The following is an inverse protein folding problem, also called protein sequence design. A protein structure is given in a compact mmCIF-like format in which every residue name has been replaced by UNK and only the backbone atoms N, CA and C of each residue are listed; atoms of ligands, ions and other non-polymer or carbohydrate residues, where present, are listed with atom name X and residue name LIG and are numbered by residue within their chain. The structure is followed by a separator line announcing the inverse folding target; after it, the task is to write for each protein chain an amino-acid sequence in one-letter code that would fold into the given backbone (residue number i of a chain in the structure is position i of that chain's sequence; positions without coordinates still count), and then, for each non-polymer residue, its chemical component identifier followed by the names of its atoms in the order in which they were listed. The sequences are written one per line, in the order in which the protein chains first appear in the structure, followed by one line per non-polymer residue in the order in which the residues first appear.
data_IF_880805658993
#
_entry.id   IF_880805658993
#
_cell.length_a   1.000
_cell.length_b   1.000
_cell.length_c   1.000
_cell.angle_alpha   90.00
_cell.angle_beta   90.00
_cell.angle_gamma   90.00
#
_symmetry.space_group_name_H-M   'P 1'
#
loop_
_entity.id
_entity.type
_entity.pdbx_description
1 polymer ?
#
# COMPACT_ATOMS: atom_id res chain seq x y z
N UNK A 1 18.45 22.74 42.68
CA UNK A 1 17.57 22.48 41.83
C UNK A 1 17.79 20.97 41.20
N UNK A 2 17.20 20.16 41.68
CA UNK A 2 17.49 18.13 41.19
C UNK A 2 16.46 18.60 39.75
N UNK A 3 17.69 18.24 38.96
CA UNK A 3 16.71 17.81 37.63
C UNK A 3 16.23 15.97 37.62
N UNK A 4 14.54 16.19 37.63
CA UNK A 4 13.74 15.25 37.33
C UNK A 4 14.21 14.43 35.91
N UNK A 5 14.97 12.96 36.04
CA UNK A 5 15.13 12.59 34.73
C UNK A 5 13.87 12.00 34.66
N UNK A 6 13.17 12.56 33.35
CA UNK A 6 11.99 11.99 33.18
C UNK A 6 12.46 10.77 32.06
N UNK A 7 11.76 9.68 32.95
CA UNK A 7 11.65 8.36 32.66
C UNK A 7 11.12 8.37 31.47
N UNK A 8 11.98 7.79 30.17
CA UNK A 8 11.62 7.04 28.81
C UNK A 8 10.16 6.52 28.82
N UNK A 9 9.20 7.38 28.55
CA UNK A 9 8.15 6.14 28.01
C UNK A 9 8.45 5.05 27.40
N UNK A 10 8.08 3.63 27.96
CA UNK A 10 8.13 2.49 26.39
C UNK A 10 6.56 2.96 25.67
N UNK A 11 6.97 3.03 24.14
CA UNK A 11 5.97 2.57 23.61
C UNK A 11 5.19 1.29 22.96
N UNK A 12 3.91 1.69 23.79
CA UNK A 12 3.02 0.37 23.38
C UNK A 12 2.30 0.41 21.89
N UNK A 13 2.10 -0.81 21.25
CA UNK A 13 1.05 -1.00 20.25
C UNK A 13 -0.12 -1.56 20.73
N UNK A 14 -1.52 -0.52 20.63
CA UNK A 14 -2.84 -0.65 20.63
C UNK A 14 -3.66 -1.74 19.64
N UNK A 15 -4.41 -2.97 19.74
CA UNK A 15 -5.08 -3.18 19.04
C UNK A 15 -6.91 -2.35 18.88
N UNK A 16 -7.15 -2.13 17.58
CA UNK A 16 -8.47 -1.55 17.14
C UNK A 16 -9.74 -2.27 18.14
N UNK A 17 -9.55 -3.50 18.90
CA UNK A 17 -10.47 -3.91 19.71
C UNK A 17 -10.28 -3.00 21.41
N UNK A 18 -8.89 -2.73 21.62
CA UNK A 18 -8.81 -2.76 23.12
C UNK A 18 -8.92 -0.62 22.91
N UNK A 19 -8.71 -0.03 21.79
CA UNK A 19 -9.21 1.37 21.66
C UNK A 19 -10.56 1.67 21.28
N UNK A 20 -11.68 0.86 20.58
CA UNK A 20 -12.94 0.52 20.99
C UNK A 20 -13.48 0.41 22.39
N UNK A 21 -12.56 -0.58 23.17
CA UNK A 21 -13.55 -0.56 24.88
C UNK A 21 -12.98 0.49 24.92
N UNK A 22 -11.74 1.26 24.92
CA UNK A 22 -11.42 2.72 26.09
C UNK A 22 -12.77 3.68 25.39
N UNK A 23 -12.52 3.92 23.92
CA UNK A 23 -13.89 4.71 23.58
C UNK A 23 -14.83 4.70 23.84
N UNK A 24 -15.33 3.36 23.43
CA UNK A 24 -16.97 3.51 24.41
C UNK A 24 -17.43 4.29 25.70
N UNK A 25 -16.35 3.26 26.62
CA UNK A 25 -15.83 3.52 28.04
C UNK A 25 -15.48 5.32 28.44
N UNK A 26 -14.80 5.67 27.67
CA UNK A 26 -14.90 7.37 27.22
C UNK A 26 -15.96 8.29 27.20
N UNK A 27 -16.97 7.65 26.04
CA UNK A 27 -18.46 8.44 26.27
C UNK A 27 -19.21 8.20 27.39
N UNK A 28 -19.37 6.98 28.28
CA UNK A 28 -19.77 7.18 29.42
C UNK A 28 -19.43 8.06 30.59
N UNK A 29 -18.26 7.48 30.71
CA UNK A 29 -17.29 8.54 31.88
C UNK A 29 -16.77 9.45 32.26
N UNK A 30 -16.75 9.90 31.01
CA UNK A 30 -15.84 10.88 30.53
C UNK A 30 -14.17 10.46 30.55
N UNK A 31 -13.36 11.57 29.30
CA UNK A 31 -12.03 11.20 29.14
C UNK A 31 -11.07 10.78 30.35
N UNK A 32 -10.80 11.82 31.36
CA UNK A 32 -10.02 11.69 32.31
C UNK A 32 -10.50 10.98 33.46
N UNK A 33 -11.72 10.18 33.61
CA UNK A 33 -11.83 9.30 34.27
C UNK A 33 -11.33 7.83 33.53
N UNK A 34 -11.09 7.78 32.54
CA UNK A 34 -10.47 6.65 31.43
C UNK A 34 -8.93 6.61 31.22
N UNK A 35 -8.86 7.94 31.08
CA UNK A 35 -7.02 7.68 31.38
C UNK A 35 -6.77 7.20 32.75
N UNK A 36 -7.36 7.54 33.70
CA UNK A 36 -7.12 6.95 35.31
C UNK A 36 -7.17 5.61 35.40
N UNK A 37 -8.44 4.97 34.51
CA UNK A 37 -9.14 3.47 34.60
C UNK A 37 -8.11 2.31 33.92
N UNK A 38 -7.73 2.96 32.62
CA UNK A 38 -6.68 2.28 31.84
C UNK A 38 -5.15 2.78 31.86
N UNK A 39 -4.93 3.46 33.20
CA UNK A 39 -3.57 4.25 32.96
C UNK A 39 -2.89 4.48 31.73
N UNK A 40 -4.01 5.34 30.71
CA UNK A 40 -3.74 5.66 29.94
C UNK A 40 -3.36 7.47 30.00
N UNK A 41 -2.48 7.77 29.25
CA UNK A 41 -2.62 9.25 28.82
C UNK A 41 -4.03 9.93 28.17
N UNK A 42 -4.64 10.98 29.30
CA UNK A 42 -5.53 11.35 28.49
C UNK A 42 -5.55 11.95 27.04
N UNK A 43 -4.41 12.82 26.54
CA UNK A 43 -4.10 13.49 25.44
C UNK A 43 -4.42 12.11 24.64
N UNK A 44 -3.98 10.87 24.59
CA UNK A 44 -4.09 9.63 23.30
C UNK A 44 -5.51 9.31 23.69
N UNK A 45 -5.77 8.79 24.72
CA UNK A 45 -7.53 8.77 25.15
C UNK A 45 -8.52 10.10 23.83
N UNK A 46 -8.07 11.05 24.01
CA UNK A 46 -8.52 12.09 23.65
C UNK A 46 -8.18 12.01 21.97
N UNK A 47 -7.05 11.62 21.41
CA UNK A 47 -6.94 11.45 19.88
C UNK A 47 -7.85 9.69 19.84
N UNK A 48 -7.91 9.27 20.32
CA UNK A 48 -8.71 7.90 19.78
C UNK A 48 -10.06 8.73 19.61
N UNK A 49 -11.26 8.71 20.27
CA UNK A 49 -11.68 9.51 20.38
C UNK A 49 -12.29 10.53 19.11
N UNK A 50 -11.25 11.22 18.58
CA UNK A 50 -11.33 11.73 17.61
C UNK A 50 -11.02 11.02 16.39
N UNK A 51 -10.85 9.76 16.29
CA UNK A 51 -10.12 8.75 15.51
C UNK A 51 -11.42 7.82 15.32
N UNK A 52 -11.93 7.53 15.85
CA UNK A 52 -13.17 6.93 16.31
C UNK A 52 -14.11 6.64 15.03
N UNK A 53 -14.48 7.50 14.59
CA UNK A 53 -15.28 8.31 13.57
C UNK A 53 -15.11 7.52 12.11
N UNK A 54 -13.40 7.80 12.00
CA UNK A 54 -13.11 7.05 11.22
C UNK A 54 -12.65 5.15 11.36
N UNK A 55 -13.02 4.78 12.35
CA UNK A 55 -12.73 3.19 11.97
C UNK A 55 -14.06 2.92 11.30
N UNK A 56 -14.31 2.33 10.04
CA UNK A 56 -14.61 1.43 9.78
C UNK A 56 -14.84 -0.19 10.47
N UNK A 57 -16.00 -0.85 9.96
CA UNK A 57 -16.31 -1.89 10.47
C UNK A 57 -15.64 -3.20 10.01
N UNK A 58 -14.82 -2.26 8.91
CA UNK A 58 -14.15 -3.63 8.14
C UNK A 58 -12.18 -3.18 8.33
N UNK A 59 -11.82 -2.36 9.59
CA UNK A 59 -10.84 -2.38 9.56
C UNK A 59 -10.55 -2.86 11.78
N UNK A 60 -12.20 -3.27 12.14
CA UNK A 60 -11.53 -4.15 13.12
C UNK A 60 -10.78 -5.21 13.50
N UNK A 61 -10.35 -6.13 12.27
CA UNK A 61 -9.17 -6.92 12.47
C UNK A 61 -8.19 -6.81 11.89
N UNK A 62 -8.03 -5.43 12.00
CA UNK A 62 -6.70 -4.68 11.92
C UNK A 62 -5.60 -4.28 12.80
N UNK A 63 -4.72 -4.65 13.41
CA UNK A 63 -3.75 -4.11 14.36
C UNK A 63 -3.73 -2.99 14.27
N UNK A 64 -3.84 -1.87 13.18
CA UNK A 64 -3.35 -0.53 12.70
C UNK A 64 -4.40 -0.06 12.30
N UNK A 65 -5.63 0.05 12.91
CA UNK A 65 -6.92 0.41 12.19
C UNK A 65 -6.98 2.37 12.86
N UNK A 66 -7.19 3.17 11.98
CA UNK A 66 -7.23 4.55 12.29
C UNK A 66 -5.60 5.09 11.53
N UNK A 67 -4.81 4.92 11.23
CA UNK A 67 -3.54 5.58 10.09
C UNK A 67 -3.65 4.95 9.15
N UNK A 68 -3.83 6.13 8.07
CA UNK A 68 -3.44 5.31 6.75
C UNK A 68 -2.24 5.15 6.74
N UNK A 69 -2.17 4.11 5.93
CA UNK A 69 -0.59 3.85 5.62
C UNK A 69 -0.08 4.81 4.87
N UNK A 70 0.68 4.88 4.37
CA UNK A 70 1.83 5.72 3.81
C UNK A 70 1.70 5.75 2.32
N UNK A 71 1.08 7.30 1.97
CA UNK A 71 0.25 6.81 0.34
C UNK A 71 1.38 6.88 -0.51
N UNK A 72 0.95 6.29 -1.75
CA UNK A 72 1.88 6.49 -2.79
C UNK A 72 1.94 7.40 -3.34
N UNK A 73 3.67 7.75 -3.43
CA UNK A 73 4.11 9.24 -4.36
C UNK A 73 3.62 9.07 -5.63
N UNK A 74 3.18 8.65 -6.67
CA UNK A 74 2.87 8.84 -7.96
C UNK A 74 1.50 8.08 -8.14
N UNK A 75 0.50 8.48 -6.92
CA UNK A 75 -1.02 7.57 -7.29
C UNK A 75 -1.16 7.31 -8.36
N UNK A 76 -1.38 8.65 -9.15
CA UNK A 76 -1.84 8.47 -10.96
C UNK A 76 -1.35 7.89 -12.14
N UNK A 77 0.17 7.62 -11.69
CA UNK A 77 1.44 7.10 -12.30
C UNK A 77 1.02 5.14 -12.15
N UNK A 78 0.70 5.13 -10.97
CA UNK A 78 1.01 4.06 -10.53
C UNK A 78 -0.93 2.96 -10.83
N UNK A 79 -1.70 3.67 -11.41
CA UNK A 79 -2.78 3.66 -11.92
C UNK A 79 -2.82 3.21 -13.79
N UNK A 80 -1.97 4.43 -14.49
CA UNK A 80 -2.21 3.83 -15.46
C UNK A 80 -0.57 2.53 -15.30
N UNK A 81 0.19 2.46 -14.91
CA UNK A 81 0.91 1.64 -14.82
C UNK A 81 0.09 -0.22 -14.85
N UNK A 82 -0.94 -0.27 -13.82
CA UNK A 82 -1.97 -0.89 -13.33
C UNK A 82 -2.72 -1.73 -14.06
N UNK A 83 -3.46 -0.83 -14.98
CA UNK A 83 -4.23 -0.89 -16.29
C UNK A 83 -3.46 -1.46 -17.44
N UNK A 84 -2.00 -1.32 -17.60
CA UNK A 84 -0.84 -1.77 -18.60
C UNK A 84 -0.52 -3.52 -17.98
N UNK A 85 -0.60 -3.31 -16.86
CA UNK A 85 0.00 -5.00 -16.21
C UNK A 85 -1.13 -5.63 -16.57
N UNK A 86 -2.73 -5.27 -16.66
CA UNK A 86 -3.68 -6.31 -16.56
C UNK A 86 -4.00 -6.09 -18.09
N UNK A 87 -4.02 -5.45 -19.13
CA UNK A 87 -3.49 -5.54 -20.30
C UNK A 87 -2.74 -6.66 -21.02
N UNK A 88 -1.54 -6.47 -20.27
CA UNK A 88 -0.58 -7.23 -20.60
C UNK A 88 -0.96 -8.88 -20.32
N UNK A 89 -1.55 -8.77 -19.02
CA UNK A 89 -1.96 -10.16 -18.57
C UNK A 89 -2.45 -11.04 -19.35
N UNK A 90 -3.61 -9.84 -19.75
CA UNK A 90 -5.06 -10.11 -20.94
C UNK A 90 -4.54 -10.90 -21.75
N UNK A 91 -3.59 -10.43 -22.73
CA UNK A 91 -2.47 -10.82 -23.85
C UNK A 91 -2.03 -12.26 -23.41
N UNK A 92 -2.11 -12.96 -22.07
CA UNK A 92 -0.90 -13.76 -21.71
C UNK A 92 0.55 -13.37 -21.83
N UNK A 93 0.59 -12.13 -21.23
CA UNK A 93 2.18 -12.12 -21.39
C UNK A 93 2.35 -12.06 -20.01
N UNK A 94 4.01 -12.61 -19.72
CA UNK A 94 4.52 -12.61 -17.96
C UNK A 94 5.01 -11.32 -18.08
N UNK A 95 4.60 -10.54 -16.78
CA UNK A 95 5.46 -9.04 -16.02
C UNK A 95 5.89 -9.09 -15.28
N UNK A 96 7.57 -8.91 -15.52
CA UNK A 96 8.19 -9.25 -14.78
C UNK A 96 8.55 -7.76 -13.93
N UNK A 97 9.22 -7.74 -12.44
CA UNK A 97 9.40 -6.35 -12.11
C UNK A 97 10.52 -5.20 -12.97
N UNK A 98 11.39 -5.87 -13.51
CA UNK A 98 11.90 -5.22 -14.65
C UNK A 98 10.95 -4.38 -15.78
N UNK A 99 10.46 -4.98 -16.67
CA UNK A 99 9.34 -4.59 -17.32
C UNK A 99 8.50 -3.31 -16.59
N UNK A 100 8.18 -3.94 -15.19
CA UNK A 100 7.35 -3.18 -14.68
C UNK A 100 7.95 -1.51 -14.15
N UNK A 101 9.20 -1.47 -13.96
CA UNK A 101 10.14 -0.31 -13.80
C UNK A 101 10.20 0.53 -14.82
N UNK A 102 10.65 -0.34 -16.03
CA UNK A 102 10.30 0.02 -17.58
C UNK A 102 9.63 1.24 -17.75
N UNK A 103 8.02 0.43 -17.75
CA UNK A 103 7.13 0.95 -17.91
C UNK A 103 7.08 2.10 -16.95
N UNK A 104 7.04 2.44 -16.13
CA UNK A 104 6.93 3.16 -14.85
C UNK A 104 7.61 4.38 -15.41
N UNK A 105 9.32 4.37 -16.00
CA UNK A 105 10.03 5.39 -16.50
C UNK A 105 9.53 5.86 -17.77
N UNK A 106 9.12 4.91 -18.54
CA UNK A 106 8.40 5.28 -19.49
C UNK A 106 6.95 6.42 -19.54
N UNK A 107 6.09 5.71 -18.64
CA UNK A 107 5.25 6.88 -18.00
C UNK A 107 5.41 8.00 -17.44
N UNK A 108 6.61 8.21 -16.86
CA UNK A 108 6.75 9.31 -15.99
C UNK A 108 7.78 10.24 -17.27
N UNK A 109 7.94 9.91 -18.59
CA UNK A 109 8.56 10.63 -19.30
C UNK A 109 7.25 11.44 -20.26
N UNK A 110 6.20 10.60 -19.97
CA UNK A 110 5.12 11.67 -20.42
C UNK A 110 4.67 13.02 -20.66
N UNK A 111 5.06 13.91 -21.77
CA UNK A 111 4.69 15.56 -21.17
C UNK A 111 3.21 15.73 -20.19
N UNK A 112 2.47 15.28 -20.54
CA UNK A 112 1.48 15.25 -19.27
C UNK A 112 1.44 14.78 -18.31
N UNK A 113 2.51 13.61 -17.61
CA UNK A 113 2.78 13.43 -16.59
C UNK A 113 3.64 14.47 -15.44
N UNK A 114 4.87 14.68 -16.95
CA UNK A 114 5.63 15.62 -16.09
C UNK A 114 5.39 16.63 -15.49
N UNK A 115 4.41 17.18 -16.36
CA UNK A 115 4.04 18.66 -15.96
C UNK A 115 3.45 18.16 -14.20
N UNK A 116 2.79 17.28 -14.14
CA UNK A 116 2.45 17.11 -12.57
C UNK A 116 3.47 16.76 -11.66
N UNK A 117 4.68 15.75 -11.93
CA UNK A 117 5.93 15.34 -11.34
C UNK A 117 7.28 15.69 -11.92
N UNK A 118 7.49 17.40 -11.77
CA UNK A 118 8.96 17.25 -12.92
C UNK A 118 9.86 16.97 -12.44
N UNK A 119 10.21 16.73 -11.21
CA UNK A 119 11.13 15.49 -11.03
C UNK A 119 11.29 14.26 -10.84
N UNK A 120 10.10 13.71 -11.21
CA UNK A 120 9.49 12.08 -11.05
C UNK A 120 10.07 11.49 -12.28
N UNK A 121 11.07 11.86 -13.20
CA UNK A 121 11.86 10.98 -13.60
C UNK A 121 13.40 10.87 -13.21
N UNK A 122 13.89 11.93 -12.53
CA UNK A 122 15.41 11.73 -12.11
C UNK A 122 15.28 11.40 -10.81
N UNK A 123 14.45 11.52 -9.73
CA UNK A 123 13.81 10.71 -8.51
C UNK A 123 13.49 9.74 -8.78
N UNK A 124 12.50 8.67 -9.35
CA UNK A 124 12.57 7.74 -9.73
C UNK A 124 13.41 6.95 -10.11
N UNK A 125 14.15 5.80 -8.63
CA UNK A 125 14.75 5.01 -8.42
C UNK A 125 13.92 3.81 -8.86
N UNK A 126 12.79 3.40 -8.78
CA UNK A 126 12.35 2.37 -9.12
C UNK A 126 12.67 1.17 -7.88
N UNK A 127 13.17 1.07 -6.40
CA UNK A 127 13.67 0.14 -6.19
C UNK A 127 12.96 -0.98 -5.50
N UNK A 128 13.09 -1.93 -5.45
CA UNK A 128 12.28 -3.73 -5.17
C UNK A 128 11.16 -3.14 -3.91
N UNK A 129 11.61 -2.33 -2.83
CA UNK A 129 10.58 -1.90 -2.19
C UNK A 129 9.44 -1.25 -2.26
N UNK A 130 9.70 -0.44 -3.79
CA UNK A 130 8.38 0.49 -4.05
C UNK A 130 7.93 -0.57 -5.18
N UNK A 131 8.36 -1.52 -5.86
CA UNK A 131 7.79 -2.36 -6.85
C UNK A 131 6.66 -3.31 -5.76
N UNK A 132 7.34 -4.34 -4.93
CA UNK A 132 6.52 -4.61 -3.42
C UNK A 132 5.61 -3.76 -2.65
N UNK A 133 5.51 -2.47 -2.55
CA UNK A 133 4.78 -1.71 -2.06
C UNK A 133 3.68 -1.55 -3.17
N UNK A 134 3.55 -1.30 -4.13
CA UNK A 134 2.89 -0.91 -5.68
C UNK A 134 2.08 -2.26 -5.59
N UNK A 135 2.35 -3.58 -5.64
CA UNK A 135 2.21 -5.16 -6.03
C UNK A 135 0.77 -5.07 -4.71
N UNK A 136 1.48 -4.66 -3.20
CA UNK A 136 0.58 -4.86 -2.27
C UNK A 136 -1.13 -3.82 -2.11
N UNK A 137 -0.56 -3.00 -2.74
CA UNK A 137 -1.61 -1.85 -2.93
C UNK A 137 -3.05 -2.11 -4.16
N UNK A 138 -2.37 -2.48 -5.14
CA UNK A 138 -3.24 -3.56 -6.23
C UNK A 138 -3.48 -4.73 -6.31
N UNK A 139 -2.81 -5.43 -5.15
CA UNK A 139 -3.50 -6.83 -5.02
C UNK A 139 -2.80 -7.43 -6.32
N UNK A 140 -1.92 -7.42 -6.42
CA UNK A 140 -1.21 -8.15 -7.67
C UNK A 140 0.11 -8.95 -7.33
N UNK A 141 0.07 -10.43 -7.88
CA UNK A 141 0.50 -11.36 -7.68
C UNK A 141 1.76 -11.52 -8.95
N UNK A 142 3.05 -12.02 -8.76
CA UNK A 142 3.80 -12.32 -9.92
C UNK A 142 3.78 -13.59 -10.46
N UNK A 143 3.53 -14.59 -9.78
CA UNK A 143 3.09 -15.86 -10.19
C UNK A 143 1.57 -15.99 -10.75
N UNK A 144 1.03 -15.80 -11.89
CA UNK A 144 -0.21 -16.24 -12.72
C UNK A 144 0.62 -17.15 -13.95
N UNK A 145 0.07 -18.45 -13.44
CA UNK A 145 0.35 -19.25 -14.80
C UNK A 145 0.07 -18.19 -16.09
N UNK A 146 0.84 -18.37 -17.02
CA UNK A 146 0.83 -17.83 -18.47
C UNK A 146 0.19 -18.40 -19.77
N UNK A 147 -0.60 -18.35 -20.39
CA UNK A 147 -1.21 -19.67 -21.22
C UNK A 147 -0.26 -19.42 -22.71
N UNK A 148 0.44 -18.69 -22.78
CA UNK A 148 1.32 -18.37 -24.15
C UNK A 148 2.51 -20.05 -24.03
N UNK A 149 1.45 -21.01 -24.68
CA UNK A 149 2.66 -22.31 -25.52
C UNK A 149 2.61 -21.78 -26.75
N UNK A 150 3.64 -21.90 -26.91
CA UNK A 150 4.60 -21.05 -28.24
C UNK A 150 3.53 -21.54 -29.38
N UNK A 151 3.45 -20.82 -30.27
CA UNK A 151 2.49 -20.93 -31.16
C UNK A 151 3.53 -21.76 -32.17
N UNK A 152 3.01 -22.98 -32.94
CA UNK A 152 3.00 -23.35 -34.09
C UNK A 152 3.88 -22.45 -34.93
N UNK A 153 4.60 -22.72 -35.84
CA UNK A 153 4.82 -21.21 -37.32
C UNK A 153 3.85 -21.99 -38.06
N UNK A 154 3.59 -20.88 -38.79
CA UNK A 154 2.64 -21.23 -39.94
C UNK A 154 3.24 -22.14 -41.33
N UNK A 155 4.60 -22.08 -41.54
CA UNK A 155 4.80 -22.95 -42.37
C UNK A 155 5.44 -24.30 -41.90
N UNK A 156 4.97 -24.99 -40.97
CA UNK A 156 4.99 -26.44 -40.47
C UNK A 156 4.66 -27.26 -41.08
N UNK A 157 3.71 -26.90 -41.70
CA UNK A 157 2.95 -28.10 -43.05
C UNK A 157 3.71 -28.06 -44.20
N UNK A 158 4.06 -27.04 -44.92
CA UNK A 158 5.19 -26.95 -45.89
C UNK A 158 6.47 -27.06 -45.44
N UNK A 159 7.01 -27.32 -44.70
CA UNK A 159 8.60 -27.80 -44.34
C UNK A 159 8.87 -29.70 -43.92
N UNK A 160 6.99 -30.23 -43.50
CA UNK A 160 7.06 -31.57 -43.34
C UNK A 160 6.95 -31.51 -44.98
N UNK A 161 5.96 -31.21 -45.87
CA UNK A 161 6.45 -31.96 -47.13
C UNK A 161 7.60 -31.56 -48.06
N UNK A 162 8.88 -30.93 -47.63
CA UNK A 162 10.22 -30.66 -48.05
C UNK A 162 10.58 -32.19 -47.54
N UNK A 163 10.50 -33.02 -46.67
CA UNK A 163 11.44 -33.79 -45.56
C UNK A 163 10.86 -35.52 -46.42
#
# INVERSE_FOLDING_TARGET
MTQKKVGVRQRTSYSLEEKLVVVNYAQENGRNAVAKHFNLDAPMVGRWIKQSSSWEEKNKKKKCAGTPGRKAFYPEVEKFLYNWIIEQRKKGFAVNYILMRLQMCKILKEPVIQALYPAGEYEFQGNLSWINSFMKRFGLSLRRKTKISQKLPEDIEQKLDEF
#
